data_IF_538587292446
#
_entry.id   IF_538587292446
#
_cell.length_a   1.000
_cell.length_b   1.000
_cell.length_c   1.000
_cell.angle_alpha   90.00
_cell.angle_beta   90.00
_cell.angle_gamma   90.00
#
_symmetry.space_group_name_H-M   'P 1'
#
loop_
_entity.id
_entity.type
_entity.pdbx_description
1 polymer ?
#
# COMPACT_ATOMS: atom_id res chain seq x y z
N UNK A 1 -1.59 -7.44 20.35
CA UNK A 1 -1.49 -6.11 19.04
C UNK A 1 -0.70 -5.19 19.64
N UNK A 2 0.31 -4.51 19.20
CA UNK A 2 1.01 -3.43 19.56
C UNK A 2 0.68 -2.42 19.32
N UNK A 3 0.81 -1.43 19.92
CA UNK A 3 -0.49 0.35 20.08
C UNK A 3 -0.41 0.72 18.28
N UNK A 4 1.07 0.66 17.84
CA UNK A 4 1.12 0.85 15.97
C UNK A 4 -0.33 0.26 15.53
N UNK A 5 -0.60 -0.66 15.39
CA UNK A 5 -1.28 -1.88 15.35
C UNK A 5 -2.50 -1.22 15.50
N UNK A 6 -2.97 -1.22 16.52
CA UNK A 6 -4.48 -0.30 16.55
C UNK A 6 -4.77 0.74 15.95
N UNK A 7 -3.63 2.14 15.95
CA UNK A 7 -4.06 3.36 15.67
C UNK A 7 -4.05 3.51 14.17
N UNK A 8 -2.51 2.28 13.71
CA UNK A 8 -2.79 2.66 11.79
C UNK A 8 -4.13 1.73 11.39
N UNK A 9 -4.88 1.00 12.14
CA UNK A 9 -5.92 -0.06 11.95
C UNK A 9 -6.81 1.07 10.91
N UNK A 10 -7.90 0.41 9.73
CA UNK A 10 -8.75 0.94 9.20
C UNK A 10 -9.71 2.14 9.69
N UNK A 11 -9.76 1.41 11.03
CA UNK A 11 -10.86 2.18 12.54
C UNK A 11 -10.18 3.31 12.98
N UNK A 12 -8.88 3.15 13.00
CA UNK A 12 -8.53 4.68 13.60
C UNK A 12 -7.61 5.67 12.69
N UNK A 13 -7.04 5.20 11.60
CA UNK A 13 -5.99 5.88 10.66
C UNK A 13 -6.29 7.20 10.54
N UNK A 14 -7.82 7.62 9.99
CA UNK A 14 -8.02 8.62 9.60
C UNK A 14 -8.54 9.48 10.26
N UNK A 15 -8.80 9.20 11.69
CA UNK A 15 -9.07 10.03 13.13
C UNK A 15 -7.47 10.40 13.34
N UNK A 16 -6.56 9.88 13.74
CA UNK A 16 -5.46 9.54 13.59
C UNK A 16 -5.14 11.23 12.95
N UNK A 17 -4.83 10.72 11.75
CA UNK A 17 -4.18 11.61 10.42
C UNK A 17 -5.19 13.41 10.74
N UNK A 18 -6.33 13.31 11.21
CA UNK A 18 -7.04 14.82 11.32
C UNK A 18 -6.49 15.27 12.75
N UNK A 19 -6.42 14.41 13.73
CA UNK A 19 -5.41 14.84 14.81
C UNK A 19 -4.34 16.18 14.70
N UNK A 20 -3.48 15.27 13.52
CA UNK A 20 -2.05 15.92 13.05
C UNK A 20 -2.33 16.89 11.81
N UNK A 21 -3.76 16.96 11.81
CA UNK A 21 -3.88 18.49 10.74
C UNK A 21 -3.70 19.42 11.32
N UNK A 22 -3.61 20.17 12.69
CA UNK A 22 -3.07 21.25 13.37
C UNK A 22 -1.62 21.34 13.62
N UNK A 23 -0.91 22.39 12.71
CA UNK A 23 0.45 22.78 13.23
C UNK A 23 0.46 23.93 12.99
N UNK A 24 0.49 24.84 14.50
CA UNK A 24 0.80 25.79 15.16
C UNK A 24 2.22 26.63 14.35
N UNK A 25 2.82 25.57 13.41
CA UNK A 25 3.81 26.35 12.71
C UNK A 25 3.20 27.08 11.67
N UNK A 26 2.39 26.53 11.15
CA UNK A 26 1.68 26.65 9.49
C UNK A 26 0.38 27.50 10.04
N UNK A 27 0.64 28.50 8.77
CA UNK A 27 -0.35 29.79 8.85
C UNK A 27 -2.12 29.04 8.11
N UNK A 28 -2.13 28.01 7.93
CA UNK A 28 -2.81 26.99 7.51
C UNK A 28 -3.51 25.58 8.09
N UNK A 29 -4.55 24.90 8.27
CA UNK A 29 -4.88 23.84 8.59
C UNK A 29 -4.35 23.29 7.45
N UNK A 30 -3.60 22.08 7.66
CA UNK A 30 -3.74 21.06 6.33
C UNK A 30 -4.55 20.15 6.67
N UNK A 31 -5.28 19.83 5.04
CA UNK A 31 -6.56 19.17 4.51
C UNK A 31 -6.32 17.77 4.80
N UNK A 32 -5.06 17.09 5.30
CA UNK A 32 -5.15 15.80 4.95
C UNK A 32 -6.13 14.71 4.28
N UNK A 33 -7.06 14.58 5.88
CA UNK A 33 -7.94 13.87 5.58
C UNK A 33 -8.78 14.23 4.63
N UNK A 34 -9.24 15.20 4.03
CA UNK A 34 -10.03 15.53 3.06
C UNK A 34 -9.24 14.87 1.29
N UNK A 35 -7.65 15.19 1.39
CA UNK A 35 -6.97 14.82 0.42
C UNK A 35 -6.87 13.35 0.29
N UNK A 36 -7.06 12.60 1.33
CA UNK A 36 -6.58 11.12 1.29
C UNK A 36 -8.49 10.76 1.24
N UNK A 37 -9.19 10.71 1.43
CA UNK A 37 -10.43 10.19 1.28
C UNK A 37 -11.42 10.80 -0.41
N UNK A 38 -10.58 12.06 -1.02
CA UNK A 38 -11.01 12.57 -2.10
C UNK A 38 -10.60 12.84 -3.22
N UNK A 39 -8.99 12.87 -2.46
CA UNK A 39 -8.00 13.04 -4.05
C UNK A 39 -7.48 11.87 -4.32
N UNK A 40 -7.42 10.91 -3.47
CA UNK A 40 -6.63 9.91 -3.89
C UNK A 40 -7.06 8.47 -4.15
N UNK A 41 -6.97 8.22 -5.54
CA UNK A 41 -8.06 7.04 -6.42
C UNK A 41 -6.62 5.40 -6.21
N UNK A 42 -7.94 5.10 -5.89
CA UNK A 42 -7.29 3.91 -5.89
C UNK A 42 -7.24 3.04 -7.42
N UNK A 43 -6.46 2.57 -7.90
CA UNK A 43 -6.18 2.22 -8.97
C UNK A 43 -5.83 0.67 -9.24
N UNK A 44 -6.89 0.03 -9.80
CA UNK A 44 -6.61 -1.43 -10.13
C UNK A 44 -6.50 -2.15 -11.56
N UNK A 45 -5.33 -2.31 -12.10
CA UNK A 45 -4.83 -2.94 -13.34
C UNK A 45 -5.69 -4.58 -13.05
N UNK A 46 -6.10 -4.85 -12.12
CA UNK A 46 -6.77 -6.35 -12.01
C UNK A 46 -7.51 -6.23 -10.46
N UNK A 47 -8.53 -6.30 -10.60
CA UNK A 47 -9.76 -6.15 -9.28
C UNK A 47 -9.48 -7.37 -8.53
N UNK A 48 -8.69 -6.43 -7.41
CA UNK A 48 -8.64 -7.30 -6.05
C UNK A 48 -9.77 -8.14 -5.13
N UNK A 49 -9.92 -9.00 -5.42
CA UNK A 49 -11.20 -9.20 -4.50
C UNK A 49 -11.29 -9.33 -2.90
N UNK A 50 -10.10 -9.77 -2.30
CA UNK A 50 -9.73 -10.01 -0.83
C UNK A 50 -9.71 -8.68 -0.80
N UNK A 51 -11.03 -8.44 0.31
CA UNK A 51 -10.76 -7.29 1.11
C UNK A 51 -9.57 -6.93 2.08
N UNK A 52 -9.49 -8.49 2.72
CA UNK A 52 -7.92 -8.11 3.46
C UNK A 52 -6.76 -7.34 2.81
N UNK A 53 -6.82 -7.90 1.63
CA UNK A 53 -5.13 -7.30 0.25
C UNK A 53 -5.76 -6.41 0.14
N UNK A 54 -6.81 -5.69 -0.05
CA UNK A 54 -7.44 -4.11 -0.44
C UNK A 54 -7.19 -2.99 0.57
N UNK A 55 -7.39 -3.69 2.07
CA UNK A 55 -6.95 -3.35 3.16
C UNK A 55 -5.70 -2.88 3.96
N UNK A 56 -4.76 -3.75 3.19
CA UNK A 56 -3.19 -3.89 3.42
C UNK A 56 -2.96 -2.33 2.77
N UNK A 57 -3.34 -2.58 1.43
CA UNK A 57 -2.94 -1.45 0.38
C UNK A 57 -3.29 -0.44 0.75
N UNK A 58 -4.22 0.33 1.10
CA UNK A 58 -4.70 1.53 1.89
C UNK A 58 -3.69 1.35 2.93
N UNK A 59 -3.49 0.96 4.19
CA UNK A 59 -2.95 1.11 5.13
C UNK A 59 -1.38 1.39 4.94
N UNK A 60 -0.69 0.57 3.86
CA UNK A 60 0.30 0.77 3.17
C UNK A 60 0.78 2.11 2.81
N UNK A 61 -0.11 2.61 2.14
CA UNK A 61 -0.40 4.00 1.15
C UNK A 61 -0.42 5.05 2.48
N UNK A 62 -1.70 4.98 3.43
CA UNK A 62 -1.55 5.65 4.81
C UNK A 62 -0.33 6.04 5.45
N UNK A 63 0.09 5.15 5.91
CA UNK A 63 1.20 5.10 6.54
C UNK A 63 2.60 5.53 6.21
N UNK A 64 2.31 5.33 4.70
CA UNK A 64 3.66 6.02 3.92
C UNK A 64 3.64 7.83 3.75
N UNK A 65 2.16 7.86 3.78
CA UNK A 65 1.75 9.34 3.71
C UNK A 65 2.15 10.62 5.05
N UNK A 66 1.54 9.65 6.11
CA UNK A 66 1.93 9.57 7.49
C UNK A 66 3.31 9.95 7.61
N UNK A 67 4.34 8.98 7.08
CA UNK A 67 5.76 8.98 7.13
C UNK A 67 6.59 10.42 6.37
N UNK A 68 6.10 10.20 5.09
CA UNK A 68 6.86 10.78 4.05
C UNK A 68 5.98 12.41 3.95
N UNK A 69 4.87 12.91 4.40
CA UNK A 69 4.33 13.80 4.63
C UNK A 69 4.12 14.54 5.64
N UNK A 70 3.48 13.85 6.61
CA UNK A 70 3.20 14.68 7.98
C UNK A 70 4.06 14.88 8.48
N UNK A 71 4.69 13.80 8.96
CA UNK A 71 5.67 13.67 10.00
C UNK A 71 7.36 13.42 10.20
N UNK A 72 7.82 13.87 8.39
CA UNK A 72 8.79 13.78 8.04
C UNK A 72 10.02 14.10 9.57
N UNK A 73 9.84 15.48 9.93
CA UNK A 73 10.73 16.28 10.79
C UNK A 73 10.66 15.97 12.55
N UNK A 74 9.48 15.25 13.16
CA UNK A 74 9.39 14.65 14.38
C UNK A 74 9.63 12.79 14.51
N UNK A 75 9.41 12.25 13.26
CA UNK A 75 9.87 11.35 13.62
C UNK A 75 10.98 10.95 14.27
N UNK A 76 11.31 9.96 15.37
CA UNK A 76 12.42 9.28 15.80
C UNK A 76 13.11 7.92 15.22
N UNK A 77 14.38 7.81 15.23
CA UNK A 77 14.61 6.82 14.41
C UNK A 77 13.80 5.16 14.87
N UNK A 78 13.36 4.96 16.00
CA UNK A 78 12.73 4.07 16.54
C UNK A 78 10.97 4.16 15.89
N UNK A 79 10.78 5.36 16.02
CA UNK A 79 8.87 5.56 15.29
C UNK A 79 9.12 5.34 13.87
N UNK A 80 10.30 5.38 13.05
CA UNK A 80 10.64 5.85 11.56
C UNK A 80 10.86 3.96 11.39
N UNK A 81 11.32 2.75 12.08
CA UNK A 81 11.73 1.85 11.83
C UNK A 81 10.68 0.81 12.13
N UNK A 82 9.95 1.43 12.91
CA UNK A 82 8.14 0.85 12.99
C UNK A 82 7.48 0.75 12.11
N UNK A 83 7.21 2.15 11.80
CA UNK A 83 6.28 2.19 10.66
C UNK A 83 6.83 1.68 9.46
N UNK A 84 8.01 1.29 8.78
CA UNK A 84 8.62 1.14 7.82
C UNK A 84 8.15 -0.85 8.26
N UNK A 85 8.84 -0.86 9.31
CA UNK A 85 7.92 -2.65 9.55
C UNK A 85 6.53 -3.17 9.22
N UNK A 86 6.16 -2.11 9.46
CA UNK A 86 4.19 -2.12 9.19
C UNK A 86 3.81 -1.98 7.70
N UNK A 87 4.98 -1.27 6.85
CA UNK A 87 4.68 -1.00 6.02
C UNK A 87 5.59 -2.95 5.06
N UNK A 88 6.22 -3.17 5.38
CA UNK A 88 6.99 -4.53 5.00
C UNK A 88 6.27 -5.47 5.19
N UNK A 89 5.62 -5.46 6.45
CA UNK A 89 5.02 -6.48 6.91
C UNK A 89 3.07 -6.47 5.87
N UNK A 90 2.48 -5.39 5.48
CA UNK A 90 1.58 -5.62 4.30
C UNK A 90 1.78 -5.88 2.78
N UNK A 91 2.89 -5.17 2.79
CA UNK A 91 3.84 -5.16 1.56
C UNK A 91 3.65 -7.12 1.53
N UNK A 92 4.52 -8.04 2.25
CA UNK A 92 4.87 -8.84 2.22
C UNK A 92 3.34 -9.66 2.47
N UNK A 93 2.58 -9.42 3.01
CA UNK A 93 0.88 -10.01 3.09
C UNK A 93 0.65 -9.94 1.73
N UNK A 94 0.60 -8.85 1.39
CA UNK A 94 -0.52 -8.71 0.06
C UNK A 94 0.31 -8.85 -1.38
N UNK A 95 1.37 -9.54 -1.58
CA UNK A 95 2.21 -10.37 -2.58
C UNK A 95 2.24 -11.23 -2.19
N UNK A 96 2.17 -12.16 -1.34
CA UNK A 96 1.69 -13.34 -0.88
C UNK A 96 0.33 -13.99 -1.12
N UNK A 97 -0.64 -13.26 -0.46
CA UNK A 97 -2.15 -13.55 -0.92
C UNK A 97 -2.54 -13.40 -2.15
N UNK A 98 -2.08 -12.27 -2.86
CA UNK A 98 -2.30 -12.36 -4.50
C UNK A 98 -1.19 -13.61 -5.22
N UNK A 99 -0.33 -13.87 -4.92
CA UNK A 99 0.60 -14.76 -5.32
C UNK A 99 -0.03 -16.38 -5.22
N UNK A 100 -0.74 -16.54 -3.93
CA UNK A 100 -1.42 -17.51 -3.90
C UNK A 100 -3.00 -17.53 -4.72
N UNK A 101 -3.33 -16.65 -4.81
CA UNK A 101 -4.44 -16.68 -5.89
C UNK A 101 -4.81 -17.09 -7.21
N UNK A 102 -4.80 -18.15 -7.24
CA UNK A 102 -4.98 -19.00 -8.49
C UNK A 102 -5.65 -18.05 -9.78
N UNK A 103 -7.00 -17.14 -9.21
CA UNK A 103 -8.11 -17.42 -10.49
C UNK A 103 -7.11 -15.12 -10.28
N UNK A 104 -6.53 -14.90 -9.70
CA UNK A 104 -5.92 -13.37 -9.47
C UNK A 104 -4.96 -13.25 -10.59
N UNK A 105 -3.76 -14.29 -10.72
CA UNK A 105 -2.67 -14.96 -11.78
C UNK A 105 -3.19 -15.18 -13.11
N UNK A 106 -4.57 -15.92 -13.18
CA UNK A 106 -5.31 -16.46 -14.20
C UNK A 106 -5.59 -14.95 -14.81
N UNK A 107 -6.39 -14.21 -14.37
CA UNK A 107 -7.13 -12.97 -15.17
C UNK A 107 -5.96 -12.08 -15.42
N UNK A 108 -4.39 -12.04 -14.50
CA UNK A 108 -3.62 -11.09 -15.11
C UNK A 108 -2.64 -11.61 -16.40
N UNK A 109 -2.33 -13.01 -16.89
CA UNK A 109 -1.67 -13.58 -17.73
C UNK A 109 -3.02 -13.44 -18.98
N UNK A 110 -4.08 -13.57 -18.78
CA UNK A 110 -5.05 -13.91 -19.42
C UNK A 110 -5.46 -12.36 -19.91
N UNK A 111 -5.16 -11.40 -19.97
CA UNK A 111 -5.36 -9.35 -19.87
C UNK A 111 -4.46 -9.62 -20.58
N UNK A 112 -3.10 -10.03 -20.24
CA UNK A 112 -1.57 -9.45 -20.46
C UNK A 112 -1.69 -10.11 -21.94
N UNK A 113 -2.30 -11.44 -22.25
CA UNK A 113 -2.07 -12.14 -23.99
C UNK A 113 -3.19 -12.22 -24.35
N UNK A 114 -4.35 -10.56 -23.95
CA UNK A 114 -5.51 -10.42 -24.90
C UNK A 114 -5.28 -9.78 -26.10
N UNK A 115 -5.62 -10.14 -27.37
CA UNK A 115 -5.16 -9.40 -28.85
C UNK A 115 -5.88 -8.35 -28.67
N UNK A 116 -6.96 -8.06 -28.14
CA UNK A 116 -7.70 -6.55 -27.82
C UNK A 116 -7.88 -5.64 -26.88
N UNK A 117 -6.34 -6.03 -25.89
CA UNK A 117 -5.70 -4.94 -24.72
C UNK A 117 -5.92 -3.34 -25.81
N UNK A 118 -6.00 -3.00 -24.65
CA UNK A 118 -5.81 -0.99 -25.14
C UNK A 118 -4.12 -0.74 -24.70
N UNK A 119 -3.87 0.41 -25.67
CA UNK A 119 -2.33 0.44 -24.80
C UNK A 119 -2.42 0.88 -23.24
N UNK A 120 -3.72 1.69 -22.96
CA UNK A 120 -3.32 2.14 -21.87
C UNK A 120 -3.33 1.10 -20.40
N UNK A 121 -4.14 0.31 -20.78
CA UNK A 121 -4.40 -1.05 -20.02
C UNK A 121 -3.09 -1.94 -20.09
N UNK A 122 -2.47 -2.34 -20.94
CA UNK A 122 -1.08 -2.75 -21.39
C UNK A 122 -0.19 -2.20 -20.14
N UNK A 123 -0.34 -0.80 -20.49
CA UNK A 123 0.89 -0.06 -19.15
C UNK A 123 0.58 -0.18 -18.26
N UNK A 124 -0.55 -0.29 -17.36
CA UNK A 124 -1.24 -0.01 -16.27
C UNK A 124 -0.36 -1.73 -15.84
N UNK A 125 -0.94 -2.61 -16.35
CA UNK A 125 -0.17 -4.38 -16.05
C UNK A 125 1.19 -4.59 -15.87
N UNK A 126 2.03 -3.90 -16.93
CA UNK A 126 3.49 -3.58 -16.80
C UNK A 126 3.56 -3.18 -15.69
N UNK A 127 3.44 -1.79 -15.44
CA UNK A 127 3.25 -1.14 -13.96
C UNK A 127 3.22 -1.77 -12.80
N UNK A 128 2.09 -2.84 -12.48
CA UNK A 128 1.59 -3.57 -11.61
C UNK A 128 2.97 -4.88 -11.57
N UNK A 129 3.02 -5.25 -12.55
CA UNK A 129 4.47 -6.44 -12.72
C UNK A 129 5.41 -5.74 -11.96
N UNK A 130 5.99 -4.60 -12.58
CA UNK A 130 7.15 -4.13 -12.31
C UNK A 130 7.38 -3.51 -10.85
N UNK A 131 5.97 -3.09 -10.34
CA UNK A 131 5.92 -3.06 -9.04
C UNK A 131 5.81 -4.08 -7.92
N UNK A 132 5.13 -5.05 -8.31
CA UNK A 132 4.89 -6.55 -7.91
C UNK A 132 5.98 -7.15 -7.53
N UNK A 133 6.86 -7.34 -8.72
CA UNK A 133 7.97 -7.93 -8.95
C UNK A 133 9.44 -6.80 -8.21
N UNK A 134 9.19 -5.61 -7.54
CA UNK A 134 9.73 -4.72 -7.30
C UNK A 134 9.50 -5.15 -5.47
N UNK A 135 8.42 -5.44 -5.56
CA UNK A 135 8.37 -5.04 -3.47
C UNK A 135 8.76 -6.42 -3.26
N UNK A 136 8.57 -7.65 -4.17
CA UNK A 136 8.56 -9.43 -3.87
C UNK A 136 10.37 -9.57 -3.41
N UNK A 137 11.20 -8.72 -4.15
CA UNK A 137 12.69 -8.21 -3.58
C UNK A 137 13.07 -7.98 -2.37
N UNK A 138 11.92 -7.30 -1.82
CA UNK A 138 11.80 -6.77 -0.72
C UNK A 138 12.16 -7.29 0.10
N UNK A 139 10.97 -9.16 0.06
CA UNK A 139 10.88 -10.06 1.10
C UNK A 139 12.00 -10.89 1.62
N UNK A 140 11.54 -11.44 2.91
CA UNK A 140 12.53 -12.22 3.52
C UNK A 140 13.25 -13.50 2.37
N UNK A 141 14.40 -13.67 2.19
CA UNK A 141 14.62 -14.95 1.37
C UNK A 141 14.12 -16.21 1.32
N UNK A 142 13.37 -16.80 2.10
CA UNK A 142 12.34 -17.71 1.95
C UNK A 142 11.26 -17.68 1.57
N UNK A 143 10.74 -16.43 1.72
CA UNK A 143 9.66 -15.59 0.66
C UNK A 143 9.85 -15.42 -1.06
N UNK A 144 11.31 -15.08 -1.22
CA UNK A 144 11.67 -14.74 -2.60
C UNK A 144 11.99 -16.18 -2.96
N UNK A 145 12.68 -17.45 -2.59
CA UNK A 145 12.49 -18.68 -3.31
C UNK A 145 11.33 -19.36 -3.12
N UNK A 146 9.87 -18.93 -2.71
CA UNK A 146 8.58 -19.65 -3.14
C UNK A 146 8.37 -18.55 -4.36
N UNK A 147 8.27 -17.43 -4.57
CA UNK A 147 7.78 -16.84 -5.55
C UNK A 147 8.60 -16.92 -6.81
N UNK A 148 9.54 -17.30 -6.99
CA UNK A 148 10.72 -17.38 -8.27
C UNK A 148 10.81 -19.12 -8.69
N UNK A 149 10.01 -20.27 -8.09
CA UNK A 149 9.75 -21.07 -8.31
C UNK A 149 8.02 -21.36 -8.83
#
# INVERSE_FOLDING_TARGET
PSIFDKIFSDEFILDIIGALEYDPEVAKVQKHRIFLKDHVVFKEAIPIKNISVVSRIHQTYRIGYLKDVILPRILDDATLASLNTIIHTNNAAVISLLKDDACFIQDLFSRMRSPNISMESKRELVLFLHEFCTLSKSLPLVQQLRLFR
#
